data_IF_708701674132
#
_entry.id   IF_708701674132
#
_cell.length_a   1.000
_cell.length_b   1.000
_cell.length_c   1.000
_cell.angle_alpha   90.00
_cell.angle_beta   90.00
_cell.angle_gamma   90.00
#
_symmetry.space_group_name_H-M   'P 1'
#
loop_
_entity.id
_entity.type
_entity.pdbx_description
1 polymer ?
#
# COMPACT_ATOMS: atom_id res chain seq x y z
N UNK A 1 11.15 -4.89 7.21
CA UNK A 1 12.08 -4.78 6.10
C UNK A 1 12.07 -3.04 6.20
N UNK A 2 13.05 -2.36 6.29
CA UNK A 2 13.35 -0.70 5.54
C UNK A 2 14.26 -0.18 5.95
N UNK A 3 14.09 0.75 6.70
CA UNK A 3 15.07 1.81 6.95
C UNK A 3 15.53 1.43 8.75
N UNK A 4 16.23 0.94 9.55
CA UNK A 4 16.37 0.84 10.74
C UNK A 4 16.30 2.12 11.59
N UNK A 5 16.30 3.29 11.16
CA UNK A 5 16.16 4.12 11.46
C UNK A 5 14.27 4.40 12.28
N UNK A 6 13.68 3.62 11.29
CA UNK A 6 12.25 4.08 11.92
C UNK A 6 11.58 3.59 13.03
N UNK A 7 12.42 2.32 13.39
CA UNK A 7 11.52 1.40 14.33
C UNK A 7 12.57 0.37 14.82
N UNK A 8 13.41 0.23 16.14
CA UNK A 8 13.95 -0.99 16.25
C UNK A 8 14.09 -2.14 15.94
N UNK A 9 12.55 -2.51 15.45
CA UNK A 9 12.91 -4.21 14.89
C UNK A 9 12.74 -4.15 13.50
N UNK A 10 13.06 -2.81 12.91
CA UNK A 10 13.24 -2.87 11.33
C UNK A 10 14.53 -3.51 10.80
N UNK A 11 14.14 -4.67 9.77
CA UNK A 11 15.62 -5.06 9.44
C UNK A 11 16.00 -4.22 8.25
N UNK A 12 17.39 -3.90 8.50
CA UNK A 12 17.76 -3.22 6.84
C UNK A 12 17.48 -4.11 5.59
N UNK A 13 17.92 -3.67 4.42
CA UNK A 13 18.40 -4.40 3.29
C UNK A 13 18.54 -5.76 3.00
N UNK A 14 19.82 -5.45 3.52
CA UNK A 14 20.87 -6.66 3.71
C UNK A 14 20.47 -8.14 4.60
N UNK A 15 19.37 -7.80 5.68
CA UNK A 15 19.35 -8.63 6.51
C UNK A 15 17.88 -8.69 5.76
N UNK A 16 17.28 -8.16 5.28
CA UNK A 16 15.47 -8.40 4.53
C UNK A 16 15.44 -9.54 3.91
N UNK A 17 16.61 -9.45 2.34
CA UNK A 17 16.34 -10.15 1.13
C UNK A 17 16.62 -11.54 1.23
N UNK A 18 17.73 -12.02 2.33
CA UNK A 18 17.71 -13.14 2.69
C UNK A 18 15.98 -14.61 3.38
N UNK A 19 15.87 -13.50 4.08
CA UNK A 19 14.53 -13.96 4.64
C UNK A 19 13.33 -13.84 3.68
N UNK A 20 13.57 -13.03 2.84
CA UNK A 20 12.38 -12.86 1.48
C UNK A 20 12.71 -14.41 0.82
N UNK A 21 14.03 -14.54 0.45
CA UNK A 21 14.60 -15.51 -0.62
C UNK A 21 13.87 -16.62 0.25
N UNK A 22 14.16 -17.29 1.69
CA UNK A 22 14.04 -18.33 2.34
C UNK A 22 12.50 -18.53 2.63
N UNK A 23 11.75 -17.70 2.57
CA UNK A 23 10.15 -17.29 2.70
C UNK A 23 9.39 -17.87 1.64
N UNK A 24 10.07 -17.21 0.31
CA UNK A 24 9.59 -18.34 -0.39
C UNK A 24 9.96 -19.08 -0.88
N UNK A 25 11.26 -20.42 -0.72
CA UNK A 25 11.63 -21.57 -0.42
C UNK A 25 10.66 -22.03 -0.09
N UNK A 26 10.57 -21.49 0.94
CA UNK A 26 9.71 -22.39 2.33
C UNK A 26 8.08 -22.74 1.53
N UNK A 27 7.71 -21.98 0.51
CA UNK A 27 6.45 -21.73 -0.21
C UNK A 27 5.56 -20.78 0.38
N UNK A 28 5.79 -19.79 1.47
CA UNK A 28 5.23 -18.32 1.24
C UNK A 28 5.71 -17.34 0.48
N UNK A 29 4.66 -17.88 -0.13
CA UNK A 29 4.33 -16.39 -1.64
C UNK A 29 3.38 -15.53 -1.46
N UNK A 30 2.89 -15.42 -0.12
CA UNK A 30 2.16 -13.42 -0.27
C UNK A 30 2.41 -12.81 0.79
N UNK A 31 2.96 -11.98 0.20
CA UNK A 31 4.15 -10.71 0.90
C UNK A 31 3.42 -9.16 1.16
N UNK A 32 3.22 -9.02 2.08
CA UNK A 32 2.23 -7.71 2.95
C UNK A 32 3.19 -6.92 2.92
N UNK A 33 3.07 -5.45 2.80
CA UNK A 33 3.74 -4.07 2.85
C UNK A 33 3.03 -3.18 3.01
N UNK A 34 2.84 -1.32 2.92
CA UNK A 34 2.61 -0.41 2.72
C UNK A 34 3.29 0.50 2.23
N UNK A 35 2.72 1.64 1.69
CA UNK A 35 3.59 2.51 1.04
C UNK A 35 4.34 3.16 2.40
N UNK A 36 4.14 3.62 3.32
CA UNK A 36 4.78 4.24 4.28
C UNK A 36 5.54 3.38 4.96
N UNK A 37 5.53 2.04 5.12
CA UNK A 37 6.54 0.54 5.45
C UNK A 37 8.46 1.90 5.16
N UNK A 38 8.34 2.47 6.10
CA UNK A 38 10.14 3.51 5.99
C UNK A 38 9.63 4.12 4.72
N UNK A 39 8.87 4.62 4.77
CA UNK A 39 8.63 6.16 3.59
C UNK A 39 9.00 5.28 2.51
N UNK A 40 8.39 3.86 2.10
CA UNK A 40 8.66 3.17 0.85
C UNK A 40 9.59 2.25 0.44
N UNK A 41 10.49 2.28 1.29
CA UNK A 41 11.95 1.38 1.25
C UNK A 41 10.97 -0.14 1.66
N UNK A 42 10.37 -0.21 2.37
CA UNK A 42 9.29 -1.71 2.24
C UNK A 42 9.64 -2.47 0.63
N UNK A 43 8.83 -1.68 -0.16
CA UNK A 43 8.09 -2.31 -1.31
C UNK A 43 9.34 -2.30 -2.39
N UNK A 44 10.94 -0.96 -1.78
CA UNK A 44 11.95 -1.05 -2.87
C UNK A 44 12.56 -2.50 -2.05
N UNK A 45 12.64 -2.72 -1.17
CA UNK A 45 13.46 -4.04 -0.67
C UNK A 45 12.80 -5.18 -1.20
N UNK A 46 11.42 -5.71 -1.06
CA UNK A 46 10.38 -6.64 -1.70
C UNK A 46 10.29 -6.85 -3.29
N UNK A 47 10.60 -5.51 -4.04
CA UNK A 47 10.66 -5.42 -5.70
C UNK A 47 12.04 -5.68 -6.02
N UNK A 48 13.32 -5.93 -5.22
CA UNK A 48 14.77 -6.10 -5.54
C UNK A 48 14.85 -7.59 -5.42
N UNK A 49 14.28 -8.07 -4.09
CA UNK A 49 14.05 -9.46 -3.69
C UNK A 49 13.99 -10.40 -4.91
N UNK A 50 12.51 -9.82 -5.92
CA UNK A 50 12.14 -10.56 -7.08
C UNK A 50 12.85 -10.79 -7.86
N UNK A 51 13.76 -9.49 -8.29
CA UNK A 51 14.65 -9.32 -9.41
C UNK A 51 16.40 -10.13 -9.13
N UNK A 52 16.67 -9.84 -7.77
CA UNK A 52 17.54 -10.78 -7.18
C UNK A 52 17.67 -12.10 -6.97
N UNK A 53 16.56 -12.77 -6.77
CA UNK A 53 16.05 -13.85 -6.60
C UNK A 53 15.91 -14.82 -7.87
N UNK A 54 15.63 -14.15 -8.69
CA UNK A 54 14.99 -14.10 -9.96
C UNK A 54 13.19 -15.41 -9.82
N UNK A 55 12.64 -14.40 -8.57
CA UNK A 55 11.65 -15.26 -8.04
C UNK A 55 10.03 -14.74 -9.66
N UNK A 56 9.76 -15.37 -10.13
CA UNK A 56 8.99 -15.35 -11.29
C UNK A 56 7.70 -14.38 -10.57
N UNK A 57 7.41 -13.60 -10.86
CA UNK A 57 6.61 -12.42 -10.61
C UNK A 57 4.77 -13.16 -10.28
N UNK A 58 4.47 -13.39 -11.16
CA UNK A 58 3.53 -14.54 -11.38
C UNK A 58 3.10 -14.95 -9.94
N UNK A 59 4.23 -15.78 -9.91
CA UNK A 59 4.36 -16.79 -8.49
C UNK A 59 3.81 -16.13 -7.09
N UNK A 60 3.97 -14.62 -6.91
CA UNK A 60 3.90 -14.27 -5.42
C UNK A 60 2.52 -13.14 -5.65
N UNK A 61 1.88 -13.11 -4.04
CA UNK A 61 1.05 -12.26 -4.17
C UNK A 61 1.25 -11.22 -3.52
N UNK A 62 1.48 -9.84 -3.97
CA UNK A 62 1.88 -8.65 -3.19
C UNK A 62 0.54 -7.52 -3.16
N UNK A 63 0.35 -7.77 -1.32
CA UNK A 63 -0.39 -6.70 -0.89
C UNK A 63 0.64 -5.45 -0.56
N UNK A 64 0.09 -4.28 -0.47
CA UNK A 64 0.52 -3.16 -0.20
C UNK A 64 -0.84 -2.13 0.26
N UNK A 65 -0.67 -1.30 0.88
CA UNK A 65 -1.57 -0.21 1.56
C UNK A 65 -1.23 1.23 1.45
N UNK A 66 -2.24 2.04 0.94
CA UNK A 66 -1.89 3.45 1.17
C UNK A 66 -3.29 4.33 2.34
N UNK A 67 -2.43 5.48 3.00
CA UNK A 67 -3.54 6.21 3.63
C UNK A 67 -2.56 6.78 4.29
N UNK A 68 -1.22 6.74 4.71
CA UNK A 68 -0.45 7.79 5.77
C UNK A 68 0.29 8.12 4.75
N UNK A 69 0.91 9.90 4.80
CA UNK A 69 1.92 10.43 4.15
C UNK A 69 3.43 9.87 4.33
N UNK A 70 3.78 9.36 2.78
CA UNK A 70 5.47 9.28 2.60
C UNK A 70 5.55 10.88 1.99
N UNK A 71 7.17 11.03 2.61
CA UNK A 71 7.74 12.03 2.68
C UNK A 71 8.73 11.46 0.88
N UNK A 72 9.02 12.82 0.16
CA UNK A 72 9.94 12.81 -1.34
C UNK A 72 11.04 12.41 -0.74
N UNK A 73 11.78 13.47 0.36
CA UNK A 73 13.07 13.14 0.94
C UNK A 73 12.99 11.83 1.16
N UNK A 74 12.13 11.16 1.64
CA UNK A 74 12.30 9.98 2.67
C UNK A 74 12.78 10.42 3.59
N UNK A 75 12.50 10.99 4.45
CA UNK A 75 12.33 11.79 5.76
C UNK A 75 11.63 10.80 6.91
N UNK A 76 11.85 10.45 7.63
CA UNK A 76 11.33 9.39 8.38
C UNK A 76 10.10 10.29 9.57
N UNK A 77 9.10 10.58 9.07
CA UNK A 77 8.46 11.14 10.16
C UNK A 77 7.95 10.32 11.17
N UNK A 78 6.95 10.42 12.05
CA UNK A 78 6.68 9.98 13.43
C UNK A 78 4.86 9.20 12.42
N UNK A 79 4.43 8.67 13.19
CA UNK A 79 2.73 8.15 12.55
C UNK A 79 2.18 9.16 13.29
N UNK A 80 1.61 10.15 14.09
CA UNK A 80 0.88 11.38 14.04
C UNK A 80 1.33 12.04 12.96
N UNK A 81 2.42 12.18 12.87
CA UNK A 81 2.54 13.70 11.10
C UNK A 81 2.34 12.98 10.39
N UNK A 82 2.53 11.84 10.24
CA UNK A 82 2.39 11.18 8.48
C UNK A 82 0.70 10.60 8.41
N UNK A 83 0.01 11.33 9.70
CA UNK A 83 -1.29 11.28 9.73
C UNK A 83 -2.08 12.56 9.33
N UNK A 84 -1.28 13.63 9.26
CA UNK A 84 -2.11 14.99 9.11
C UNK A 84 -1.71 15.27 8.04
N UNK A 85 -3.26 15.79 7.02
CA UNK A 85 -3.52 16.22 5.82
C UNK A 85 -2.47 17.54 5.72
N UNK A 86 -1.42 17.79 6.02
CA UNK A 86 -1.19 19.74 5.94
C UNK A 86 0.46 19.75 6.27
N UNK A 87 1.23 20.97 6.27
CA UNK A 87 2.09 21.43 5.81
C UNK A 87 3.25 20.59 5.02
N UNK A 88 4.08 20.03 5.09
CA UNK A 88 5.35 18.98 4.53
C UNK A 88 3.85 17.67 3.98
N UNK A 89 3.08 17.40 4.47
CA UNK A 89 2.52 16.41 3.99
C UNK A 89 0.90 16.16 3.43
N UNK A 90 0.81 17.66 2.98
CA UNK A 90 -0.36 18.57 2.37
C UNK A 90 -0.78 17.57 0.72
N UNK A 91 -1.58 16.99 0.65
CA UNK A 91 -2.14 16.53 -0.26
C UNK A 91 -1.58 14.74 -0.12
N UNK A 92 -0.86 14.83 0.65
CA UNK A 92 -0.27 13.10 0.72
C UNK A 92 -0.61 12.26 1.17
N UNK A 93 -1.98 12.30 2.21
CA UNK A 93 -2.45 11.59 3.93
C UNK A 93 -3.62 11.58 3.07
N UNK A 94 -4.59 10.37 4.04
CA UNK A 94 -5.46 10.36 3.39
C UNK A 94 -6.37 9.46 2.19
N UNK A 95 -7.31 10.10 1.88
CA UNK A 95 -8.06 8.34 0.44
C UNK A 95 -8.74 9.44 0.20
N UNK A 96 -8.27 10.95 -0.35
CA UNK A 96 -8.55 11.59 -1.43
C UNK A 96 -8.70 10.87 -2.88
N UNK A 97 -9.52 10.77 -3.96
CA UNK A 97 -9.12 10.42 -5.32
C UNK A 97 -7.45 10.78 -5.79
N UNK A 98 -6.91 12.10 -5.44
CA UNK A 98 -5.58 12.03 -5.80
C UNK A 98 -4.59 11.31 -5.21
N UNK A 99 -5.03 11.35 -3.33
CA UNK A 99 -3.75 10.84 -2.83
C UNK A 99 -4.10 8.92 -3.44
N UNK A 100 -5.14 8.30 -3.50
CA UNK A 100 -5.06 7.05 -4.05
C UNK A 100 -4.47 7.04 -5.27
N UNK A 101 -4.45 7.80 -6.17
CA UNK A 101 -4.12 7.40 -7.37
C UNK A 101 -2.69 7.61 -7.24
N UNK A 102 -1.97 8.85 -6.49
CA UNK A 102 -0.68 9.13 -6.54
C UNK A 102 0.21 8.18 -5.83
N UNK A 103 -0.61 7.31 -4.84
CA UNK A 103 -0.09 6.49 -4.02
C UNK A 103 -0.33 5.16 -4.53
N UNK A 104 -0.86 4.64 -5.47
CA UNK A 104 -0.97 3.53 -6.06
C UNK A 104 0.14 3.78 -7.52
N UNK A 105 0.44 4.71 -8.31
CA UNK A 105 1.47 4.67 -9.06
C UNK A 105 3.12 5.00 -8.62
N UNK A 106 2.95 5.23 -7.48
CA UNK A 106 4.63 5.60 -6.49
C UNK A 106 4.91 3.87 -6.10
N UNK A 107 3.70 3.37 -5.84
CA UNK A 107 3.92 1.86 -5.15
C UNK A 107 4.44 1.32 -6.12
N UNK A 108 3.85 1.18 -7.69
CA UNK A 108 4.05 0.15 -8.15
C UNK A 108 5.35 0.67 -9.43
N UNK A 109 5.72 2.05 -8.88
CA UNK A 109 7.11 2.38 -9.39
C UNK A 109 8.14 1.26 -7.97
N UNK A 110 8.11 1.53 -6.92
CA UNK A 110 8.67 1.07 -5.82
C UNK A 110 8.76 -0.53 -5.90
N UNK A 111 7.98 -0.81 -6.06
CA UNK A 111 7.89 -2.47 -6.36
C UNK A 111 8.28 -2.75 -8.00
N UNK A 112 7.98 -2.27 -8.62
CA UNK A 112 8.27 -2.44 -10.23
C UNK A 112 7.61 -3.33 -11.19
N UNK A 113 6.34 -3.52 -10.31
CA UNK A 113 5.38 -4.25 -10.81
C UNK A 113 3.96 -3.83 -10.26
N UNK A 114 2.95 -5.13 -11.17
CA UNK A 114 1.52 -3.75 -10.22
C UNK A 114 1.49 -5.15 -8.98
N UNK A 115 0.10 -4.09 -8.48
CA UNK A 115 -0.16 -5.15 -6.82
C UNK A 115 -1.42 -5.56 -6.80
N UNK A 116 -0.86 -7.27 -6.43
CA UNK A 116 -2.11 -7.98 -6.43
C UNK A 116 -3.07 -7.14 -5.31
N UNK A 117 -2.94 -6.69 -4.10
CA UNK A 117 -4.15 -6.04 -3.29
C UNK A 117 -3.60 -5.14 -2.64
N UNK A 118 -4.26 -3.87 -2.98
CA UNK A 118 -4.56 -2.54 -2.59
C UNK A 118 -4.98 -2.47 -1.67
N UNK A 119 -4.71 -2.63 -0.25
CA UNK A 119 -5.67 -2.00 1.01
C UNK A 119 -5.96 -0.38 1.53
N UNK A 120 -6.84 -0.02 1.80
CA UNK A 120 -6.82 1.44 2.34
C UNK A 120 -6.31 1.31 3.77
N UNK A 121 -5.50 1.72 4.36
CA UNK A 121 -4.90 1.38 5.20
C UNK A 121 -5.76 1.60 6.73
N UNK A 122 -6.70 2.93 6.63
CA UNK A 122 -7.01 3.25 7.63
C UNK A 122 -8.81 3.62 6.88
N UNK A 123 -9.69 3.85 7.36
CA UNK A 123 -11.05 5.08 6.53
C UNK A 123 -10.52 6.17 7.25
N UNK A 124 -10.66 6.71 5.69
CA UNK A 124 -10.62 8.46 6.09
C UNK A 124 -12.12 8.71 6.18
N UNK A 125 -12.43 9.43 7.46
CA UNK A 125 -13.65 10.14 7.51
C UNK A 125 -13.55 11.25 6.77
N UNK A 126 -12.87 11.95 6.51
CA UNK A 126 -13.22 13.72 5.73
C UNK A 126 -13.39 13.62 4.43
N UNK A 127 -13.01 12.54 3.85
CA UNK A 127 -13.42 12.07 2.49
C UNK A 127 -14.28 11.12 2.13
N UNK A 128 -15.85 11.62 1.62
CA UNK A 128 -16.88 11.12 0.90
C UNK A 128 -16.20 9.76 0.46
N UNK A 129 -17.54 8.66 1.00
CA UNK A 129 -17.08 7.18 1.16
C UNK A 129 -17.34 6.80 -0.79
N UNK A 130 -18.27 7.71 -1.48
CA UNK A 130 -18.51 7.35 -2.83
C UNK A 130 -17.22 7.76 -3.63
N UNK A 131 -16.38 8.83 -3.57
CA UNK A 131 -15.24 9.32 -3.80
C UNK A 131 -13.64 8.48 -3.45
N UNK A 132 -14.07 7.84 -2.41
CA UNK A 132 -12.92 6.39 -1.97
C UNK A 132 -13.19 5.52 -2.87
N UNK A 133 -14.42 5.19 -3.08
CA UNK A 133 -14.76 3.71 -4.04
C UNK A 133 -14.44 3.95 -5.46
N UNK A 134 -15.40 5.28 -5.91
CA UNK A 134 -14.83 5.21 -7.31
C UNK A 134 -13.26 5.39 -7.37
N UNK A 135 -12.40 5.94 -6.73
CA UNK A 135 -10.94 6.33 -7.04
C UNK A 135 -10.21 4.55 -6.71
N UNK A 136 -10.69 3.59 -5.90
CA UNK A 136 -10.35 2.44 -5.64
C UNK A 136 -10.83 1.93 -7.07
N UNK A 137 -11.92 1.76 -7.73
CA UNK A 137 -12.35 1.49 -8.61
C UNK A 137 -11.67 1.92 -9.79
N UNK A 138 -11.33 2.98 -9.73
CA UNK A 138 -10.54 3.60 -11.15
C UNK A 138 -8.96 3.08 -10.93
N UNK A 139 -8.21 2.74 -10.02
CA UNK A 139 -6.80 2.02 -9.85
C UNK A 139 -6.76 0.41 -10.31
N UNK A 140 -7.86 0.34 -10.05
CA UNK A 140 -8.16 -1.22 -10.66
C UNK A 140 -8.53 -1.25 -12.08
N UNK A 141 -9.60 -0.79 -12.41
CA UNK A 141 -9.74 -0.40 -14.05
C UNK A 141 -8.53 -0.40 -14.80
N UNK A 142 -7.56 0.67 -14.11
CA UNK A 142 -6.57 1.03 -14.52
C UNK A 142 -5.31 -0.40 -15.16
N UNK A 143 -5.74 -1.09 -14.89
CA UNK A 143 -4.51 -2.75 -14.49
C UNK A 143 -3.60 -2.45 -13.96
N UNK A 144 -3.27 -1.42 -12.75
CA UNK A 144 -1.94 -1.50 -11.62
C UNK A 144 -2.13 -2.04 -10.48
N UNK A 145 -3.78 -2.27 -10.07
CA UNK A 145 -4.34 -2.84 -9.16
C UNK A 145 -5.22 -4.69 -9.32
N UNK A 146 -4.76 -5.23 -8.88
CA UNK A 146 -5.95 -6.32 -9.19
C UNK A 146 -7.55 -6.57 -8.47
N UNK A 147 -6.84 -6.65 -6.75
CA UNK A 147 -7.86 -6.21 -5.99
C UNK A 147 -8.06 -5.18 -5.28
N UNK A 148 -9.49 -5.10 -4.53
CA UNK A 148 -8.84 -3.98 -2.96
C UNK A 148 -9.51 -4.62 -2.02
N UNK A 149 -8.70 -3.80 -0.75
CA UNK A 149 -9.16 -4.81 0.30
C UNK A 149 -9.52 -3.33 1.45
N UNK A 150 -9.21 -3.76 2.71
CA UNK A 150 -9.53 -2.87 3.73
C UNK A 150 -9.06 -2.56 4.83
N UNK A 151 -8.44 -2.09 5.42
CA UNK A 151 -7.54 -2.23 6.91
C UNK A 151 -8.44 -1.26 7.81
N UNK A 152 -8.78 -1.52 8.92
CA UNK A 152 -9.09 -0.77 10.31
C UNK A 152 -10.48 0.24 9.80
N UNK A 153 -11.60 -0.67 9.97
CA UNK A 153 -12.63 0.45 10.37
C UNK A 153 -13.71 -0.65 10.68
N UNK A 154 -14.91 0.54 11.49
CA UNK A 154 -16.37 -0.61 11.44
C UNK A 154 -16.67 -1.54 10.66
N UNK A 155 -17.73 -2.16 11.13
CA UNK A 155 -18.12 -3.40 10.30
C UNK A 155 -19.16 -2.70 9.38
N UNK A 156 -19.72 -1.96 10.05
CA UNK A 156 -20.68 -1.10 9.38
C UNK A 156 -20.42 -0.19 8.20
N UNK A 157 -19.23 0.62 8.42
CA UNK A 157 -18.17 1.56 7.43
C UNK A 157 -18.07 0.84 6.11
N UNK A 158 -17.64 -0.56 6.65
CA UNK A 158 -16.96 -1.55 5.89
C UNK A 158 -18.28 -1.85 5.06
N UNK A 159 -19.39 -2.14 5.64
CA UNK A 159 -20.80 -2.61 4.92
C UNK A 159 -21.27 -1.75 4.09
N UNK A 160 -21.35 -0.21 4.30
CA UNK A 160 -22.16 1.01 3.42
C UNK A 160 -20.75 1.03 2.35
N UNK A 161 -19.13 0.65 2.04
CA UNK A 161 -18.63 1.22 1.09
C UNK A 161 -18.66 -0.15 0.00
N UNK A 162 -19.11 -1.23 0.60
CA UNK A 162 -19.85 -2.38 -0.17
C UNK A 162 -20.81 -2.16 -1.15
N UNK A 163 -21.78 -1.43 -0.32
CA UNK A 163 -22.72 -1.51 -0.88
C UNK A 163 -23.13 0.24 -2.15
N UNK A 164 -21.95 0.82 -1.75
CA UNK A 164 -21.92 1.82 -2.42
C UNK A 164 -21.59 1.41 -3.74
N UNK A 165 -20.28 0.63 -3.89
CA UNK A 165 -19.67 -0.20 -4.81
C UNK A 165 -20.78 -0.99 -5.62
N UNK A 166 -21.54 -1.95 -5.17
CA UNK A 166 -22.94 -3.01 -5.57
C UNK A 166 -23.56 -1.64 -5.98
N UNK A 167 -23.89 -0.74 -6.08
CA UNK A 167 -24.69 0.30 -6.48
C UNK A 167 -24.52 1.04 -7.70
N UNK A 168 -23.09 1.03 -7.97
CA UNK A 168 -22.40 1.89 -9.19
C UNK A 168 -22.16 1.02 -9.63
N UNK A 169 -21.71 -0.50 -9.97
CA UNK A 169 -21.32 -1.29 -10.41
C UNK A 169 -19.92 -1.42 -10.40
N UNK A 170 -19.56 -0.88 -9.25
CA UNK A 170 -18.21 -1.08 -9.35
C UNK A 170 -17.33 -2.22 -8.33
N UNK A 171 -16.06 -2.29 -8.63
CA UNK A 171 -15.25 -3.39 -7.88
C UNK A 171 -15.18 -3.27 -5.93
N UNK A 172 -15.63 -4.16 -5.49
CA UNK A 172 -16.08 -4.59 -4.09
C UNK A 172 -14.33 -4.42 -3.12
N UNK A 173 -14.62 -4.75 -1.99
CA UNK A 173 -13.63 -5.36 -1.25
C UNK A 173 -13.56 -6.98 -1.33
#
# INVERSE_FOLDING_TARGET
MGNPQWEDWVMNEEQSLPILEHAYKCGINTWDTADFYSHGDSERIIGKALKKYNIPRQNVTLLTKCYFGVSHDRTQLPLAESSINDGPMVNRVGLSRKHIIDAVDASVDRLGTYIDLLQIHRLDRDVPMEEIMRALNDVVNSGKVRYIGASSMAAWEFQRLQNIADKNGWHRF
#
